data_IF_782278914546
#
_entry.id   IF_782278914546
#
_cell.length_a   1.000
_cell.length_b   1.000
_cell.length_c   1.000
_cell.angle_alpha   90.00
_cell.angle_beta   90.00
_cell.angle_gamma   90.00
#
_symmetry.space_group_name_H-M   'P 1'
#
loop_
_entity.id
_entity.type
_entity.pdbx_description
1 polymer ?
#
# COMPACT_ATOMS: atom_id res chain seq x y z
N UNK A 1 16.33 2.93 7.90
CA UNK A 1 15.28 2.93 7.04
C UNK A 1 14.44 1.66 8.12
N UNK A 2 13.06 2.10 8.42
CA UNK A 2 12.23 1.41 9.29
C UNK A 2 11.31 0.49 7.74
N UNK A 3 10.70 -0.34 8.24
CA UNK A 3 10.21 -1.05 7.46
C UNK A 3 8.42 -1.54 8.40
N UNK A 4 7.43 -1.14 7.66
CA UNK A 4 5.89 -1.83 8.83
C UNK A 4 4.83 -2.79 7.64
N UNK A 5 5.00 -3.70 8.06
CA UNK A 5 4.42 -4.90 7.29
C UNK A 5 3.18 -5.57 8.56
N UNK A 6 1.87 -6.15 7.73
CA UNK A 6 1.10 -5.56 6.77
C UNK A 6 0.82 -4.01 6.77
N UNK A 7 0.81 -3.09 5.96
CA UNK A 7 0.72 -2.16 5.47
C UNK A 7 -0.69 -1.27 5.29
N UNK A 8 -1.63 -2.07 4.74
CA UNK A 8 -2.89 -1.56 4.93
C UNK A 8 -3.53 -2.10 6.10
N UNK A 9 -3.42 -2.58 6.55
CA UNK A 9 -4.31 -3.51 8.10
C UNK A 9 -3.27 -1.96 9.20
N UNK A 10 -2.46 -1.36 8.75
CA UNK A 10 -1.27 -0.99 9.86
C UNK A 10 -1.30 0.71 9.77
N UNK A 11 -2.02 0.74 8.53
CA UNK A 11 -1.85 2.66 8.70
C UNK A 11 -1.37 3.75 9.48
N UNK A 12 -1.92 3.48 10.76
CA UNK A 12 -2.16 4.09 11.93
C UNK A 12 -0.22 3.95 12.79
N UNK A 13 -0.38 2.55 12.50
CA UNK A 13 1.44 2.20 12.92
C UNK A 13 2.51 3.03 12.07
N UNK A 14 1.97 3.24 10.56
CA UNK A 14 2.90 3.89 9.66
C UNK A 14 2.66 5.17 9.93
N UNK A 15 1.79 5.65 10.70
CA UNK A 15 1.63 7.16 10.85
C UNK A 15 2.62 7.95 11.77
N UNK A 16 2.57 6.38 12.97
CA UNK A 16 3.33 6.58 14.18
C UNK A 16 4.78 6.48 14.25
N UNK A 17 4.91 5.42 13.32
CA UNK A 17 6.44 5.90 13.04
C UNK A 17 6.82 6.60 12.24
N UNK A 18 6.13 7.05 11.48
CA UNK A 18 6.37 8.26 10.65
C UNK A 18 6.77 9.41 11.59
N UNK A 19 5.64 9.77 12.42
CA UNK A 19 5.89 11.09 13.29
C UNK A 19 7.13 11.12 14.50
N UNK A 20 7.13 9.42 14.61
CA UNK A 20 8.56 9.70 15.86
C UNK A 20 10.27 9.34 15.59
N UNK A 21 10.45 9.40 13.51
CA UNK A 21 11.41 9.45 13.16
C UNK A 21 11.69 10.06 12.07
N UNK A 22 13.06 10.45 11.74
CA UNK A 22 13.02 11.17 10.22
C UNK A 22 13.95 10.60 9.50
N UNK A 23 13.85 8.79 10.03
CA UNK A 23 14.14 8.09 8.73
C UNK A 23 13.37 7.60 7.96
N UNK A 24 14.01 7.15 6.58
CA UNK A 24 12.74 6.38 5.32
C UNK A 24 12.19 5.39 6.34
N UNK A 25 10.78 5.93 5.48
CA UNK A 25 9.57 4.86 5.93
C UNK A 25 9.05 4.60 5.17
N UNK A 26 9.20 2.73 5.11
CA UNK A 26 9.08 1.97 3.83
C UNK A 26 8.03 0.93 4.59
N UNK A 27 6.48 0.81 3.76
CA UNK A 27 5.54 -0.16 3.88
C UNK A 27 5.92 -1.24 3.09
N UNK A 28 5.32 -2.41 3.40
CA UNK A 28 4.79 -3.66 2.84
C UNK A 28 3.46 -4.08 2.78
N UNK A 29 3.03 -3.90 1.44
CA UNK A 29 2.10 -4.50 0.96
C UNK A 29 1.97 -5.87 0.77
N UNK A 30 1.24 -6.31 1.88
CA UNK A 30 1.93 -7.90 1.34
C UNK A 30 0.77 -8.77 0.49
N UNK A 31 1.81 -10.16 0.29
CA UNK A 31 0.49 -10.48 -0.73
C UNK A 31 -0.74 -11.48 -0.13
N UNK A 32 -0.49 -11.02 0.67
CA UNK A 32 -2.23 -11.16 1.24
C UNK A 32 -3.24 -10.47 1.31
N UNK A 33 -2.29 -8.76 1.27
CA UNK A 33 -3.37 -7.91 0.96
C UNK A 33 -3.40 -7.49 -0.80
N UNK A 34 -2.80 -7.97 -1.44
CA UNK A 34 -2.33 -8.02 -3.18
C UNK A 34 -3.55 -9.17 -3.46
N UNK A 35 -3.68 -10.59 -2.71
CA UNK A 35 -4.31 -11.41 -2.91
C UNK A 35 -6.01 -11.09 -2.75
N UNK A 36 -6.30 -10.06 -1.72
CA UNK A 36 -7.67 -9.96 -1.31
C UNK A 36 -7.93 -9.13 -2.74
N UNK A 37 -6.73 -8.31 -2.43
CA UNK A 37 -7.75 -7.20 -3.94
C UNK A 37 -8.25 -7.49 -5.16
N UNK A 38 -6.86 -8.43 -5.34
CA UNK A 38 -7.24 -9.41 -6.57
C UNK A 38 -8.42 -10.20 -6.65
N UNK A 39 -8.71 -11.39 -5.74
CA UNK A 39 -9.69 -12.10 -5.86
C UNK A 39 -11.49 -10.83 -5.43
N UNK A 40 -10.83 -9.70 -5.02
CA UNK A 40 -12.62 -9.03 -5.34
C UNK A 40 -12.57 -8.56 -6.35
N UNK A 41 -11.78 -7.91 -6.97
CA UNK A 41 -12.24 -7.67 -8.51
C UNK A 41 -11.99 -8.40 -9.33
N UNK A 42 -12.03 -10.04 -9.48
CA UNK A 42 -11.83 -10.89 -9.98
C UNK A 42 -13.90 -11.55 -9.87
N UNK A 43 -13.99 -11.25 -8.73
CA UNK A 43 -15.62 -11.52 -8.14
C UNK A 43 -16.64 -10.25 -8.79
N UNK A 44 -15.99 -8.94 -9.43
CA UNK A 44 -16.29 -7.80 -9.55
C UNK A 44 -16.98 -7.15 -8.63
N UNK A 45 -16.48 -7.55 -7.12
CA UNK A 45 -16.82 -6.68 -5.91
C UNK A 45 -16.44 -5.03 -6.06
N UNK A 46 -14.76 -4.95 -6.71
CA UNK A 46 -14.00 -3.90 -6.79
C UNK A 46 -13.63 -3.51 -8.39
N UNK A 47 -13.41 -2.06 -8.49
CA UNK A 47 -12.96 -2.42 -10.02
C UNK A 47 -11.42 -2.21 -9.30
N UNK A 48 -10.16 -2.72 -9.99
CA UNK A 48 -9.37 -3.41 -9.73
C UNK A 48 -8.44 -2.24 -10.01
N UNK A 49 -7.94 -1.45 -10.83
CA UNK A 49 -7.14 -0.46 -10.91
C UNK A 49 -7.77 0.83 -10.04
N UNK A 50 -8.95 1.28 -9.57
CA UNK A 50 -9.38 2.55 -8.78
C UNK A 50 -8.54 2.15 -7.35
N UNK A 51 -9.59 0.62 -6.89
CA UNK A 51 -9.10 0.31 -5.37
C UNK A 51 -7.72 0.08 -4.94
N UNK A 52 -6.73 -0.42 -6.66
CA UNK A 52 -5.31 -0.27 -6.37
C UNK A 52 -4.79 1.29 -5.92
N UNK A 53 -5.09 2.01 -6.71
CA UNK A 53 -4.99 3.06 -6.58
C UNK A 53 -5.37 3.67 -5.02
N UNK A 54 -6.48 3.52 -4.70
CA UNK A 54 -7.07 3.50 -3.13
C UNK A 54 -5.99 3.56 -2.41
N UNK A 55 -5.49 1.87 -1.99
CA UNK A 55 -5.02 1.53 -1.27
C UNK A 55 -3.66 1.93 -1.28
N UNK A 56 -2.40 2.23 -2.03
CA UNK A 56 -1.33 2.41 -2.46
C UNK A 56 -1.48 4.36 -1.62
N UNK A 57 -2.64 4.25 -2.29
CA UNK A 57 -2.41 6.56 -1.60
C UNK A 57 -3.29 6.26 -0.26
N UNK A 58 -3.20 5.72 0.00
CA UNK A 58 -3.61 5.43 1.35
C UNK A 58 -2.50 4.96 2.18
N UNK A 59 -1.75 4.24 1.86
CA UNK A 59 -0.38 3.83 2.51
C UNK A 59 0.69 5.39 2.53
N UNK A 60 0.59 6.02 1.53
CA UNK A 60 1.72 7.15 1.18
C UNK A 60 0.86 8.31 2.22
N UNK A 61 0.02 8.37 2.05
CA UNK A 61 -0.82 9.55 3.18
C UNK A 61 -0.83 9.29 4.38
N UNK A 62 -0.49 7.81 4.57
CA UNK A 62 -0.13 7.48 6.34
C UNK A 62 1.07 7.84 6.97
N UNK A 63 2.09 8.23 5.40
CA UNK A 63 3.79 8.86 5.80
C UNK A 63 4.51 7.77 5.31
N UNK A 64 4.77 6.34 4.74
CA UNK A 64 5.40 5.83 3.46
C UNK A 64 5.98 6.98 2.79
N UNK A 65 7.48 6.89 2.92
CA UNK A 65 8.36 7.31 1.88
C UNK A 65 8.37 6.18 0.55
N UNK A 66 8.32 4.89 0.66
CA UNK A 66 7.76 4.10 -0.60
C UNK A 66 6.94 2.95 0.06
N UNK A 67 6.56 2.48 -1.17
CA UNK A 67 5.64 1.23 -0.85
C UNK A 67 6.40 0.01 -1.78
N UNK A 68 6.17 -1.13 -0.84
CA UNK A 68 7.07 -2.51 -1.60
C UNK A 68 5.32 -3.46 -2.03
N UNK A 69 5.12 -3.03 -3.22
CA UNK A 69 3.99 -3.84 -3.54
C UNK A 69 4.17 -5.07 -4.55
N UNK A 70 3.18 -6.11 -4.78
CA UNK A 70 3.46 -6.81 -6.06
C UNK A 70 2.07 -6.00 -6.88
N UNK A 71 1.77 -4.68 -6.82
CA UNK A 71 0.63 -4.07 -7.70
C UNK A 71 2.21 -3.14 -8.33
N UNK A 72 2.95 -3.22 -8.16
CA UNK A 72 4.02 -2.25 -8.46
C UNK A 72 4.27 -2.15 -10.38
N UNK A 73 4.13 -3.33 -10.92
CA UNK A 73 4.03 -3.09 -12.41
C UNK A 73 2.74 -2.05 -12.65
N UNK A 74 1.37 -2.19 -12.53
CA UNK A 74 0.05 -1.58 -12.84
C UNK A 74 0.29 -0.67 -12.30
N UNK A 75 0.58 -0.15 -10.88
CA UNK A 75 0.95 1.43 -10.32
C UNK A 75 1.54 1.73 -10.82
N UNK A 76 2.39 1.63 -11.82
CA UNK A 76 3.71 2.28 -13.05
C UNK A 76 2.80 2.51 -13.94
N UNK A 77 2.19 1.74 -14.31
CA UNK A 77 0.94 2.09 -15.76
C UNK A 77 -0.01 2.84 -15.49
N UNK A 78 -0.78 3.07 -14.23
CA UNK A 78 -1.58 3.96 -13.83
C UNK A 78 -0.87 5.65 -14.12
N UNK A 79 0.03 5.36 -13.24
CA UNK A 79 0.79 6.98 -13.20
C UNK A 79 1.44 7.48 -14.28
N UNK A 80 1.65 6.60 -15.59
CA UNK A 80 1.80 7.59 -17.07
C UNK A 80 0.75 7.85 -17.39
#
# INVERSE_FOLDING_TARGET
>A
MLMVKPALAYLDVIRAVREQTRLPVFAYNVSGEYSMLKAAASAGMVDYARAMMEVLTSIRRAGADGIVTYHAMEAAEALD
#
